data_IF_978885532903
#
_entry.id   IF_978885532903
#
_cell.length_a   1.000
_cell.length_b   1.000
_cell.length_c   1.000
_cell.angle_alpha   90.00
_cell.angle_beta   90.00
_cell.angle_gamma   90.00
#
_symmetry.space_group_name_H-M   'P 1'
#
loop_
_entity.id
_entity.type
_entity.pdbx_description
1 polymer ?
#
# COMPACT_ATOMS: atom_id res chain seq x y z
N UNK A 1 -7.14 -5.47 -11.70
CA UNK A 1 -6.36 -5.69 -12.55
C UNK A 1 -6.18 -7.08 -12.40
N UNK A 2 -5.65 -8.42 -12.92
CA UNK A 2 -5.28 -9.49 -13.20
C UNK A 2 -4.02 -10.00 -11.76
N UNK A 3 -3.16 -9.14 -11.61
CA UNK A 3 -2.73 -9.74 -10.38
C UNK A 3 -3.52 -9.37 -8.84
N UNK A 4 -4.42 -8.45 -8.91
CA UNK A 4 -5.29 -8.47 -7.68
C UNK A 4 -6.51 -9.53 -7.85
N UNK A 5 -6.87 -10.03 -8.71
CA UNK A 5 -7.46 -11.25 -9.09
C UNK A 5 -6.71 -12.75 -8.47
N UNK A 6 -5.84 -12.43 -9.14
CA UNK A 6 -4.75 -13.45 -8.61
C UNK A 6 -4.85 -13.87 -7.04
N UNK A 7 -4.40 -13.02 -6.24
CA UNK A 7 -4.05 -12.91 -5.29
C UNK A 7 -5.48 -13.30 -4.27
N UNK A 8 -6.60 -12.67 -4.95
CA UNK A 8 -7.85 -13.34 -4.12
C UNK A 8 -8.45 -14.20 -3.92
N UNK A 9 -7.98 -15.39 -5.14
CA UNK A 9 -8.10 -16.52 -5.67
C UNK A 9 -7.34 -17.13 -5.04
N UNK A 10 -5.82 -17.12 -4.51
CA UNK A 10 -5.22 -17.41 -3.63
C UNK A 10 -6.11 -17.73 -2.40
N UNK A 11 -6.00 -16.79 -1.82
CA UNK A 11 -6.26 -15.89 -0.35
C UNK A 11 -7.81 -17.33 -0.14
N UNK A 12 -8.90 -17.36 -1.34
CA UNK A 12 -10.03 -18.59 -1.61
C UNK A 12 -9.69 -19.55 -1.18
N UNK A 13 -8.53 -19.95 -1.98
CA UNK A 13 -7.76 -21.40 -1.99
C UNK A 13 -7.17 -21.80 -0.89
N UNK A 14 -6.41 -20.63 0.15
CA UNK A 14 -6.32 -20.95 1.19
C UNK A 14 -7.48 -20.85 2.40
N UNK A 15 -8.75 -20.84 1.72
CA UNK A 15 -9.33 -20.07 2.82
C UNK A 15 -10.65 -21.65 3.08
N UNK A 16 -11.19 -21.78 1.78
CA UNK A 16 -11.82 -22.71 1.47
C UNK A 16 -11.54 -24.31 0.83
N UNK A 17 -9.92 -24.28 0.81
CA UNK A 17 -9.31 -25.76 0.34
C UNK A 17 -9.95 -26.14 -0.99
N UNK A 18 -10.99 -25.44 -1.69
CA UNK A 18 -10.85 -25.82 -3.02
C UNK A 18 -10.25 -25.23 -3.82
N UNK A 19 -9.50 -26.88 -4.77
CA UNK A 19 -8.94 -26.68 -5.78
C UNK A 19 -8.92 -26.50 -6.86
N UNK A 20 -10.29 -25.56 -7.16
CA UNK A 20 -10.45 -25.06 -8.41
C UNK A 20 -10.14 -23.28 -8.23
N UNK A 21 -10.64 -23.06 -7.46
CA UNK A 21 -9.77 -21.57 -6.88
C UNK A 21 -8.10 -21.74 -7.49
N UNK A 22 -7.51 -22.45 -6.71
CA UNK A 22 -5.71 -22.73 -7.16
C UNK A 22 -5.44 -22.99 -8.15
N UNK A 23 -6.34 -23.51 -9.02
CA UNK A 23 -6.10 -24.17 -10.66
C UNK A 23 -6.39 -22.84 -11.60
N UNK A 24 -7.45 -21.82 -11.14
CA UNK A 24 -7.52 -20.48 -11.46
C UNK A 24 -6.63 -19.67 -11.46
N UNK A 25 -6.05 -19.66 -10.32
CA UNK A 25 -4.86 -18.80 -10.05
C UNK A 25 -3.38 -18.69 -10.39
N UNK A 26 -3.66 -20.37 -11.09
CA UNK A 26 -2.37 -20.87 -11.81
C UNK A 26 -2.11 -20.24 -13.08
N UNK A 27 -3.83 -20.30 -13.89
CA UNK A 27 -3.63 -20.20 -15.24
C UNK A 27 -3.57 -18.87 -15.61
N UNK A 28 -4.13 -17.70 -14.19
CA UNK A 28 -4.26 -16.48 -14.34
C UNK A 28 -2.79 -15.96 -14.25
N UNK A 29 -1.45 -16.82 -13.63
CA UNK A 29 -0.54 -16.69 -13.36
C UNK A 29 0.65 -16.65 -14.55
N UNK A 30 0.00 -17.31 -14.68
CA UNK A 30 0.54 -18.21 -16.26
C UNK A 30 0.65 -17.28 -17.28
N UNK A 31 -0.68 -16.84 -17.67
CA UNK A 31 -1.43 -15.92 -18.89
C UNK A 31 -0.81 -14.31 -18.25
N UNK A 32 -0.40 -14.36 -17.40
CA UNK A 32 0.52 -12.54 -16.87
C UNK A 32 1.63 -12.61 -16.90
N UNK A 33 2.46 -14.05 -16.60
CA UNK A 33 3.86 -13.85 -16.95
C UNK A 33 3.99 -14.10 -18.74
N UNK A 34 3.38 -14.70 -18.80
CA UNK A 34 3.81 -14.91 -20.71
C UNK A 34 2.96 -13.89 -21.23
N UNK A 35 1.74 -13.16 -21.62
CA UNK A 35 1.56 -12.24 -22.00
C UNK A 35 1.77 -10.75 -21.76
N UNK A 36 1.45 -10.32 -20.44
CA UNK A 36 1.11 -9.07 -20.03
C UNK A 36 2.31 -8.43 -19.29
N UNK A 37 3.77 -9.12 -18.92
CA UNK A 37 4.74 -8.66 -18.97
C UNK A 37 5.54 -8.05 -20.11
N UNK A 38 5.38 -8.26 -20.81
CA UNK A 38 5.88 -8.46 -22.19
C UNK A 38 4.98 -6.84 -23.21
N UNK A 39 4.19 -7.06 -22.79
CA UNK A 39 3.11 -5.33 -23.21
C UNK A 39 3.09 -4.55 -22.69
N UNK A 40 3.36 -4.43 -21.13
CA UNK A 40 2.77 -3.48 -20.49
C UNK A 40 3.88 -2.84 -20.41
N UNK A 41 3.66 -1.67 -20.82
CA UNK A 41 5.02 -0.50 -21.01
C UNK A 41 4.80 0.40 -19.88
N UNK A 42 3.36 0.39 -18.85
CA UNK A 42 3.67 1.55 -17.91
C UNK A 42 4.40 0.54 -16.30
N UNK A 43 4.96 1.60 -15.72
CA UNK A 43 5.72 1.16 -14.57
C UNK A 43 5.16 1.65 -13.05
N UNK A 44 3.63 2.20 -13.04
CA UNK A 44 2.90 2.32 -12.06
C UNK A 44 2.55 1.32 -11.14
N UNK A 45 2.20 1.73 -9.75
CA UNK A 45 1.97 0.55 -9.19
C UNK A 45 0.40 0.41 -9.32
N UNK A 46 -0.13 1.12 -9.14
CA UNK A 46 -1.41 1.21 -9.38
C UNK A 46 -2.22 0.13 -11.10
N UNK A 47 -1.30 0.71 -11.91
CA UNK A 47 -1.82 -0.31 -13.24
C UNK A 47 -0.78 -0.97 -13.63
N UNK A 48 0.64 -0.44 -13.15
CA UNK A 48 1.67 -0.97 -14.11
C UNK A 48 2.28 -2.33 -13.32
N UNK A 49 3.72 -2.77 -14.08
CA UNK A 49 4.76 -3.44 -13.43
C UNK A 49 4.99 -3.34 -12.17
N UNK A 50 4.86 -2.13 -11.59
CA UNK A 50 5.50 -2.26 -10.21
C UNK A 50 4.75 -2.56 -9.10
N UNK A 51 3.27 -2.39 -9.61
CA UNK A 51 2.12 -3.46 -8.95
C UNK A 51 2.25 -4.86 -9.05
N UNK A 52 2.19 -5.03 -10.23
CA UNK A 52 2.66 -6.77 -10.37
C UNK A 52 3.67 -7.03 -9.75
N UNK A 53 4.93 -6.61 -9.90
CA UNK A 53 6.18 -7.16 -8.94
C UNK A 53 5.34 -7.16 -7.41
N UNK A 54 4.96 -6.02 -7.19
CA UNK A 54 4.83 -6.41 -5.34
C UNK A 54 4.23 -7.39 -4.79
N UNK A 55 3.05 -8.06 -6.18
CA UNK A 55 2.02 -8.66 -5.73
C UNK A 55 2.65 -10.21 -6.54
N UNK A 56 3.35 -10.57 -7.17
CA UNK A 56 4.46 -11.68 -7.12
C UNK A 56 5.45 -11.81 -5.79
N UNK A 57 5.94 -10.50 -5.56
CA UNK A 57 6.38 -10.92 -3.90
C UNK A 57 5.60 -10.98 -3.47
N UNK A 58 4.55 -10.75 -3.03
CA UNK A 58 4.01 -10.78 -2.03
C UNK A 58 3.07 -12.29 -2.38
N UNK A 59 3.17 -12.93 -2.86
CA UNK A 59 2.40 -14.59 -3.43
C UNK A 59 3.53 -15.44 -2.82
N UNK A 60 4.78 -15.08 -3.34
CA UNK A 60 6.24 -16.04 -3.02
C UNK A 60 5.99 -15.83 -1.43
N UNK A 61 6.02 -14.82 -0.86
CA UNK A 61 6.30 -14.61 0.58
C UNK A 61 5.37 -15.11 1.20
N UNK A 62 4.00 -15.41 0.81
CA UNK A 62 3.12 -16.20 1.46
C UNK A 62 3.06 -17.77 0.69
N UNK A 63 3.99 -17.90 0.43
CA UNK A 63 4.31 -19.18 0.47
C UNK A 63 2.58 -20.06 -0.64
N UNK A 64 2.56 -19.39 -1.86
CA UNK A 64 1.20 -19.55 -2.32
C UNK A 64 1.68 -20.17 -3.81
N UNK A 65 3.24 -19.65 -3.79
CA UNK A 65 3.82 -20.04 -4.97
C UNK A 65 5.57 -20.47 -4.70
N UNK A 66 6.43 -21.15 -5.54
CA UNK A 66 7.26 -21.72 -4.91
C UNK A 66 8.08 -21.01 -6.04
N UNK A 67 9.48 -20.02 -5.75
CA UNK A 67 10.04 -19.19 -6.82
C UNK A 67 11.16 -18.57 -6.55
N UNK A 68 12.41 -17.95 -6.95
CA UNK A 68 13.11 -17.29 -6.76
C UNK A 68 12.69 -16.18 -7.32
N UNK A 69 12.47 -14.98 -6.24
CA UNK A 69 11.64 -13.58 -6.80
C UNK A 69 12.80 -12.84 -7.87
N UNK A 70 13.44 -12.55 -7.36
CA UNK A 70 14.78 -12.27 -8.03
C UNK A 70 14.78 -12.56 -9.25
N UNK A 71 14.41 -13.50 -9.87
CA UNK A 71 14.23 -14.15 -11.36
C UNK A 71 13.50 -14.28 -11.64
N UNK A 72 11.80 -13.70 -11.21
CA UNK A 72 10.70 -13.44 -11.34
C UNK A 72 10.87 -11.97 -12.04
N UNK A 73 11.74 -10.57 -11.01
CA UNK A 73 11.58 -9.63 -11.21
C UNK A 73 12.69 -9.29 -12.03
N UNK A 74 13.46 -10.02 -12.61
CA UNK A 74 14.89 -9.19 -13.15
C UNK A 74 14.49 -8.75 -14.53
N UNK A 75 13.41 -9.00 -14.86
CA UNK A 75 12.90 -8.33 -16.79
C UNK A 75 12.08 -7.02 -15.88
N UNK A 76 11.49 -6.86 -15.30
CA UNK A 76 10.40 -6.02 -14.49
C UNK A 76 11.72 -4.39 -13.81
N UNK A 77 12.44 -4.80 -13.04
CA UNK A 77 14.07 -4.45 -12.96
C UNK A 77 14.78 -3.99 -13.72
N UNK A 78 14.76 -4.24 -15.04
CA UNK A 78 15.25 -3.76 -16.06
C UNK A 78 15.41 -2.92 -17.04
N UNK A 79 13.36 -2.82 -16.98
CA UNK A 79 12.59 -1.96 -17.35
C UNK A 79 12.48 -0.89 -16.62
N UNK A 80 12.90 -1.35 -15.46
CA UNK A 80 12.46 0.25 -14.06
C UNK A 80 13.65 0.85 -14.67
N UNK A 81 14.73 0.61 -14.17
CA UNK A 81 16.29 0.57 -14.38
C UNK A 81 16.40 1.33 -15.35
N UNK A 82 16.06 0.90 -16.87
CA UNK A 82 16.37 1.24 -17.96
C UNK A 82 15.48 2.85 -17.92
N UNK A 83 14.24 3.14 -17.29
CA UNK A 83 13.49 4.07 -17.72
C UNK A 83 14.23 5.09 -16.25
N UNK A 84 14.29 4.76 -15.19
CA UNK A 84 14.67 6.10 -14.92
C UNK A 84 16.61 6.50 -14.67
N UNK A 85 16.97 5.68 -15.28
CA UNK A 85 18.63 5.97 -15.45
C UNK A 85 18.64 7.09 -16.51
N UNK A 86 17.69 6.23 -17.19
CA UNK A 86 17.95 7.05 -18.68
C UNK A 86 16.86 7.61 -19.33
N UNK A 87 15.95 8.29 -18.64
CA UNK A 87 14.49 8.66 -19.01
C UNK A 87 14.77 9.90 -18.26
N UNK A 88 14.38 11.23 -18.76
CA UNK A 88 13.70 12.68 -17.75
C UNK A 88 13.00 12.42 -17.31
N UNK A 89 13.29 12.21 -15.73
CA UNK A 89 11.79 11.96 -15.02
C UNK A 89 11.67 12.90 -14.67
N UNK A 90 11.95 14.54 -14.84
CA UNK A 90 11.16 15.55 -14.37
C UNK A 90 10.08 15.83 -15.39
N UNK A 91 10.05 15.43 -16.22
CA UNK A 91 9.34 15.93 -17.06
C UNK A 91 8.44 14.73 -17.48
N UNK A 92 8.36 13.50 -16.71
CA UNK A 92 7.86 12.34 -17.22
C UNK A 92 6.97 12.04 -16.00
N UNK A 93 7.08 11.54 -14.42
CA UNK A 93 6.62 11.35 -13.64
C UNK A 93 5.79 12.28 -13.19
N UNK A 94 4.24 11.74 -11.91
CA UNK A 94 3.94 12.79 -11.32
C UNK A 94 4.96 12.15 -9.74
N UNK A 95 4.55 13.47 -8.75
CA UNK A 95 5.10 13.28 -8.01
C UNK A 95 4.70 11.50 -6.35
N UNK A 96 3.37 11.45 -7.30
CA UNK A 96 2.53 9.84 -7.03
C UNK A 96 3.43 8.79 -6.99
N UNK A 97 3.84 8.63 -8.45
CA UNK A 97 4.23 8.36 -9.42
C UNK A 97 6.14 7.94 -8.67
N UNK A 98 6.84 8.83 -8.32
CA UNK A 98 7.94 9.30 -7.52
C UNK A 98 8.13 8.41 -6.18
N UNK A 99 7.24 8.21 -5.59
CA UNK A 99 7.34 8.13 -4.53
C UNK A 99 6.64 6.34 -4.21
N UNK A 100 5.46 5.75 -5.30
CA UNK A 100 5.57 4.76 -5.48
C UNK A 100 6.54 4.09 -6.50
N UNK A 101 7.47 4.02 -6.69
CA UNK A 101 8.60 4.05 -7.18
C UNK A 101 9.97 3.64 -6.05
N UNK A 102 10.01 5.03 -5.33
CA UNK A 102 10.67 4.59 -3.57
C UNK A 102 10.24 3.66 -3.27
N UNK A 103 8.83 3.24 -3.22
CA UNK A 103 8.52 2.31 -2.35
C UNK A 103 8.89 0.93 -3.04
N UNK A 104 8.95 0.48 -4.34
CA UNK A 104 9.01 -0.51 -4.80
C UNK A 104 10.63 -0.63 -4.72
N UNK A 105 11.42 -0.07 -4.98
CA UNK A 105 12.48 0.45 -4.66
C UNK A 105 13.39 -0.32 -3.12
N UNK A 106 12.69 0.67 -2.28
CA UNK A 106 12.71 -0.14 -0.86
C UNK A 106 12.24 -1.78 -0.57
N UNK A 107 10.94 -2.01 -1.60
CA UNK A 107 10.69 -3.40 -1.04
C UNK A 107 11.49 -4.55 -2.02
N UNK A 108 12.39 -4.06 -3.09
CA UNK A 108 13.72 -4.45 -3.50
C UNK A 108 14.66 -4.59 -2.79
N UNK A 109 15.05 -3.87 -1.73
CA UNK A 109 16.30 -3.95 -0.74
C UNK A 109 15.71 -4.54 0.32
N UNK A 110 14.43 -4.79 0.39
CA UNK A 110 14.45 -5.71 1.75
C UNK A 110 14.99 -6.98 1.26
N UNK A 111 14.42 -7.69 -0.02
CA UNK A 111 14.65 -8.84 -1.04
C UNK A 111 15.91 -9.21 -1.05
N UNK A 112 17.32 -8.43 -0.75
CA UNK A 112 18.77 -8.79 -1.34
C UNK A 112 19.57 -8.74 -0.29
N UNK A 113 20.13 -9.70 -0.29
CA UNK A 113 20.61 -10.28 0.55
C UNK A 113 22.46 -10.05 0.78
N UNK A 114 22.64 -9.35 -0.08
CA UNK A 114 24.33 -9.13 -0.70
C UNK A 114 24.06 -8.13 -1.38
N UNK A 115 25.70 -7.14 -0.87
CA UNK A 115 26.08 -5.45 -1.50
C UNK A 115 25.82 -5.16 -2.92
N UNK A 116 26.47 -6.65 -3.67
CA UNK A 116 26.06 -6.15 -5.21
C UNK A 116 24.78 -6.40 -5.87
N UNK A 117 23.97 -6.91 -4.89
CA UNK A 117 22.33 -6.98 -5.97
C UNK A 117 21.78 -5.69 -5.14
N UNK A 118 22.13 -5.69 -3.63
CA UNK A 118 21.91 -4.00 -3.39
C UNK A 118 21.94 -2.54 -4.06
N UNK A 119 23.12 -2.61 -4.31
CA UNK A 119 24.09 -1.69 -4.92
C UNK A 119 23.24 -1.11 -5.97
N UNK A 120 22.78 -1.02 -7.13
CA UNK A 120 21.59 -0.78 -8.18
C UNK A 120 20.73 -0.36 -7.39
N UNK A 121 19.79 -0.85 -7.03
CA UNK A 121 18.41 -0.75 -5.95
C UNK A 121 18.94 0.76 -4.69
N UNK A 122 20.38 0.77 -4.42
CA UNK A 122 20.81 1.95 -3.81
C UNK A 122 20.91 3.01 -4.58
N UNK A 123 21.70 2.87 -5.43
CA UNK A 123 21.34 4.30 -6.57
C UNK A 123 20.47 4.95 -7.21
N UNK A 124 19.33 3.69 -7.49
CA UNK A 124 17.50 4.42 -7.63
C UNK A 124 17.28 5.20 -6.95
N UNK A 125 17.12 4.44 -5.36
CA UNK A 125 17.17 5.07 -4.11
C UNK A 125 17.37 6.32 -3.51
N UNK A 126 18.61 6.73 -3.81
CA UNK A 126 19.41 8.36 -3.85
C UNK A 126 18.75 9.07 -4.63
N UNK A 127 18.80 8.41 -6.22
CA UNK A 127 18.60 9.78 -6.89
C UNK A 127 16.98 9.73 -7.16
N UNK A 128 16.00 9.01 -6.44
CA UNK A 128 14.34 9.42 -6.10
C UNK A 128 14.38 10.05 -4.91
N UNK A 129 15.29 9.57 -3.88
CA UNK A 129 14.95 10.62 -2.55
C UNK A 129 15.26 11.59 -2.81
N UNK A 130 16.59 12.95 -3.97
CA UNK A 130 17.09 13.57 -3.92
C UNK A 130 15.83 14.71 -5.00
N UNK A 131 15.12 13.64 -6.00
CA UNK A 131 14.24 14.31 -6.49
C UNK A 131 13.45 14.78 -5.97
N UNK A 132 13.01 14.10 -5.40
CA UNK A 132 11.10 14.39 -4.39
C UNK A 132 11.47 15.12 -3.33
N UNK A 133 12.73 15.38 -2.58
CA UNK A 133 13.48 16.22 -2.21
C UNK A 133 13.23 17.64 -2.35
N UNK A 134 13.17 18.03 -3.62
CA UNK A 134 13.41 19.40 -4.53
C UNK A 134 12.12 19.12 -4.83
N UNK A 135 11.13 18.75 -4.92
CA UNK A 135 9.67 18.30 -5.46
C UNK A 135 8.65 18.67 -4.49
N UNK A 136 8.83 18.33 -3.58
CA UNK A 136 7.66 18.22 -2.34
C UNK A 136 7.87 19.75 -1.85
N UNK A 137 6.80 20.23 -2.27
CA UNK A 137 6.29 21.70 -1.50
C UNK A 137 5.23 21.69 -0.54
N UNK A 138 4.47 22.96 0.18
CA UNK A 138 3.65 23.03 1.38
C UNK A 138 2.22 22.01 0.39
N UNK A 139 1.86 22.15 -0.45
CA UNK A 139 0.75 21.95 -1.83
C UNK A 139 0.38 20.06 -1.32
N UNK A 140 1.98 19.83 -1.39
CA UNK A 140 1.68 17.90 -0.81
C UNK A 140 0.91 17.57 0.30
N UNK A 141 1.20 18.83 1.73
CA UNK A 141 0.41 18.01 2.15
C UNK A 141 -1.17 18.15 2.73
N UNK A 142 -1.61 19.17 1.22
CA UNK A 142 -3.19 19.28 1.30
C UNK A 142 -3.85 18.26 1.73
N UNK A 143 -4.85 17.42 1.71
CA UNK A 143 -6.02 16.67 1.83
C UNK A 143 -7.20 17.21 0.78
N UNK A 144 -7.56 16.04 0.67
CA UNK A 144 -9.10 15.95 -0.16
C UNK A 144 -10.21 15.75 0.94
N UNK A 145 -11.18 16.13 0.43
CA UNK A 145 -12.99 16.64 1.67
C UNK A 145 -12.91 14.73 1.60
N UNK A 146 -12.06 13.99 1.14
CA UNK A 146 -12.83 12.56 1.01
C UNK A 146 -11.19 11.64 0.59
N UNK A 147 -11.85 10.31 2.49
CA UNK A 147 -10.31 9.48 2.39
C UNK A 147 -9.69 8.74 1.13
N UNK A 148 -8.57 8.98 0.06
CA UNK A 148 -8.61 7.99 -0.78
C UNK A 148 -7.35 7.91 -0.75
N UNK A 149 -6.70 6.84 -0.31
CA UNK A 149 -4.71 6.39 -0.41
C UNK A 149 -4.50 6.76 -1.97
N UNK A 150 -5.17 7.26 -2.98
CA UNK A 150 -4.71 7.54 -3.78
C UNK A 150 -4.35 8.81 -4.19
N UNK A 151 -5.21 9.76 -3.33
CA UNK A 151 -4.67 11.22 -3.14
C UNK A 151 -3.73 11.84 -1.83
N UNK A 152 -3.79 10.81 -1.07
CA UNK A 152 -3.02 11.54 0.49
C UNK A 152 -1.65 10.52 0.70
N UNK A 153 -0.89 10.89 -0.23
CA UNK A 153 0.41 10.19 -0.38
C UNK A 153 1.81 10.38 0.71
N UNK A 154 1.50 11.11 1.53
CA UNK A 154 2.52 11.48 2.90
C UNK A 154 3.11 10.18 3.15
N UNK A 155 1.68 9.37 3.89
CA UNK A 155 1.97 8.29 4.89
C UNK A 155 2.98 7.21 3.91
N UNK A 156 2.73 6.86 2.74
CA UNK A 156 3.75 6.13 1.92
C UNK A 156 4.83 6.48 1.48
N UNK A 157 4.95 7.37 1.42
CA UNK A 157 6.35 8.61 1.86
C UNK A 157 7.22 8.47 2.71
N UNK A 158 6.29 8.67 3.96
CA UNK A 158 7.10 8.55 5.28
C UNK A 158 7.58 7.05 5.62
N UNK A 159 6.59 6.26 5.57
CA UNK A 159 6.91 4.62 5.91
C UNK A 159 8.25 4.29 4.86
N UNK A 160 7.95 4.97 3.52
CA UNK A 160 9.43 4.61 2.68
C UNK A 160 10.40 5.14 3.18
N UNK A 161 10.75 6.43 3.69
CA UNK A 161 11.60 7.10 3.97
C UNK A 161 12.38 6.30 5.31
N UNK A 162 11.03 6.47 6.74
CA UNK A 162 11.67 5.43 7.52
C UNK A 162 11.94 4.04 7.68
N UNK A 163 11.98 3.39 6.56
CA UNK A 163 12.58 2.17 6.38
C UNK A 163 13.77 1.91 6.05
N UNK A 164 13.66 3.14 5.13
CA UNK A 164 15.08 3.18 4.26
C UNK A 164 16.28 3.59 5.00
N UNK A 165 16.26 4.42 5.87
CA UNK A 165 16.65 5.05 6.81
C UNK A 165 17.62 4.36 7.73
N UNK A 166 16.89 3.46 7.60
CA UNK A 166 17.39 2.06 8.50
C UNK A 166 18.83 1.47 7.97
N UNK A 167 18.95 1.84 6.74
CA UNK A 167 19.84 1.23 5.77
C UNK A 167 21.29 2.04 5.74
N UNK A 168 22.41 1.82 5.60
CA UNK A 168 23.85 2.49 6.18
C UNK A 168 23.75 3.59 4.51
N UNK A 169 23.45 3.53 3.71
CA UNK A 169 23.91 3.90 2.42
C UNK A 169 22.97 5.34 2.65
N UNK A 170 23.33 6.26 2.43
CA UNK A 170 22.63 7.84 1.86
C UNK A 170 21.85 8.22 3.62
N UNK A 171 21.89 7.54 4.56
CA UNK A 171 21.76 7.92 5.83
C UNK A 171 20.87 9.09 6.08
N UNK A 172 22.24 9.98 6.26
CA UNK A 172 22.41 11.54 6.86
C UNK A 172 21.36 12.52 5.61
N UNK A 173 21.30 11.98 4.22
CA UNK A 173 20.30 13.00 3.59
C UNK A 173 18.71 12.44 3.56
N UNK A 174 18.69 11.31 3.87
CA UNK A 174 17.26 10.64 4.40
C UNK A 174 16.72 11.21 5.38
N UNK A 175 17.72 11.57 6.44
CA UNK A 175 17.41 12.29 7.85
C UNK A 175 17.12 13.93 7.76
N UNK A 176 17.88 14.33 6.74
CA UNK A 176 17.36 15.95 6.57
C UNK A 176 16.32 15.90 5.80
N UNK A 177 15.77 15.32 5.17
CA UNK A 177 14.85 14.95 4.14
C UNK A 177 13.90 14.95 5.14
N UNK A 178 13.63 13.78 6.09
CA UNK A 178 12.83 13.86 7.23
C UNK A 178 12.88 15.18 8.16
N UNK A 179 13.86 15.76 8.51
CA UNK A 179 13.78 16.97 8.93
C UNK A 179 13.08 18.10 8.17
N UNK A 180 13.48 18.03 6.75
CA UNK A 180 12.52 19.48 6.19
C UNK A 180 10.80 19.30 6.34
N UNK A 181 10.73 17.36 5.87
CA UNK A 181 9.17 17.12 5.46
C UNK A 181 8.32 17.02 7.59
N UNK A 182 9.62 17.17 8.28
CA UNK A 182 8.44 17.65 9.95
C UNK A 182 8.40 18.56 10.41
N UNK A 183 8.92 19.86 9.53
CA UNK A 183 8.61 21.26 9.76
C UNK A 183 6.95 21.87 9.11
N UNK A 184 6.38 20.76 8.00
CA UNK A 184 5.29 20.69 7.88
C UNK A 184 3.87 19.89 8.71
N UNK A 185 4.52 18.68 9.10
CA UNK A 185 3.73 17.65 9.60
C UNK A 185 3.55 17.67 10.96
N UNK A 186 4.32 18.85 11.68
CA UNK A 186 4.52 18.87 13.01
C UNK A 186 3.21 20.54 13.48
N UNK A 187 2.86 21.37 12.36
CA UNK A 187 2.42 22.28 12.55
C UNK A 187 0.90 22.15 12.12
N UNK A 188 1.04 20.49 11.56
CA UNK A 188 -0.39 20.35 10.69
C UNK A 188 -1.14 19.07 11.26
N UNK A 189 -2.20 18.87 11.50
CA UNK A 189 -2.91 17.94 12.02
C UNK A 189 -3.99 17.23 10.66
N UNK A 190 -4.08 16.02 10.13
CA UNK A 190 -4.74 15.91 8.80
C UNK A 190 -6.19 16.01 9.60
N UNK A 191 -7.18 17.03 8.79
CA UNK A 191 -8.72 16.99 9.04
C UNK A 191 -9.65 15.42 9.04
N UNK A 192 -9.46 14.56 8.01
CA UNK A 192 -9.89 13.59 8.22
C UNK A 192 -9.46 12.30 9.33
N UNK A 193 -10.12 11.94 10.18
CA UNK A 193 -9.55 11.03 11.15
C UNK A 193 -8.82 9.78 10.31
N UNK A 194 -9.48 9.46 9.36
CA UNK A 194 -8.88 8.01 8.45
C UNK A 194 -7.17 8.90 8.08
N UNK A 195 -7.46 9.37 7.46
CA UNK A 195 -6.66 10.33 6.88
C UNK A 195 -5.05 10.49 8.27
N UNK A 196 -5.55 10.88 9.66
CA UNK A 196 -4.37 10.51 10.76
C UNK A 196 -4.00 9.06 10.88
N UNK A 197 -5.28 8.33 11.25
CA UNK A 197 -5.07 6.82 10.62
C UNK A 197 -4.00 6.59 10.01
N UNK A 198 -3.64 6.63 8.55
CA UNK A 198 -3.00 5.72 7.74
C UNK A 198 -2.06 7.03 7.83
N UNK A 199 -1.46 8.46 8.49
CA UNK A 199 -0.35 8.82 8.37
C UNK A 199 0.34 8.31 9.77
N UNK A 200 -0.67 7.78 10.81
CA UNK A 200 -0.03 7.23 11.84
C UNK A 200 0.66 5.72 11.64
N UNK A 201 -0.20 4.55 10.82
CA UNK A 201 0.36 3.52 9.90
C UNK A 201 2.02 4.25 9.63
N UNK A 202 2.34 5.30 8.47
CA UNK A 202 3.28 5.82 7.79
C UNK A 202 4.28 5.98 8.42
N UNK A 203 4.18 6.63 9.92
CA UNK A 203 5.27 7.86 10.54
C UNK A 203 5.44 6.57 11.86
N UNK A 204 4.92 5.57 12.44
CA UNK A 204 4.99 4.83 13.37
C UNK A 204 6.87 4.57 13.39
N UNK A 205 7.25 4.01 12.93
CA UNK A 205 8.82 3.87 12.52
C UNK A 205 9.80 4.86 13.11
N UNK A 206 9.47 5.91 13.22
CA UNK A 206 9.69 7.07 13.20
C UNK A 206 10.00 7.32 14.60
N UNK A 207 8.45 6.78 15.71
CA UNK A 207 8.88 7.57 16.80
C UNK A 207 9.68 7.63 17.77
N UNK A 208 10.47 6.67 17.78
CA UNK A 208 12.17 6.62 18.21
C UNK A 208 13.50 7.52 17.78
N UNK A 209 13.17 8.50 16.73
CA UNK A 209 14.02 9.12 15.79
C UNK A 209 14.56 10.33 16.60
N UNK A 210 13.52 10.81 17.51
CA UNK A 210 13.59 11.92 18.28
C UNK A 210 12.65 12.26 19.46
N UNK A 211 12.13 13.47 20.30
CA UNK A 211 11.37 13.09 21.27
C UNK A 211 10.65 13.72 20.36
N UNK A 212 10.54 14.92 19.29
CA UNK A 212 9.24 15.65 18.45
C UNK A 212 8.81 14.59 17.69
N UNK A 213 9.53 13.41 17.21
CA UNK A 213 8.35 12.25 16.34
C UNK A 213 7.43 11.46 17.40
N UNK A 214 7.90 10.95 18.44
CA UNK A 214 7.34 10.62 19.20
C UNK A 214 5.96 11.24 19.80
N UNK A 215 6.52 12.62 20.51
CA UNK A 215 5.21 13.47 20.97
C UNK A 215 4.36 13.80 19.62
N UNK A 216 4.90 14.02 18.35
CA UNK A 216 3.78 13.66 17.43
C UNK A 216 3.24 12.73 16.52
N UNK A 217 3.80 11.51 17.02
CA UNK A 217 3.03 10.08 17.21
C UNK A 217 1.90 9.90 18.05
N UNK A 218 2.30 10.18 19.43
CA UNK A 218 1.46 10.24 20.59
C UNK A 218 0.06 11.16 20.22
N UNK A 219 0.38 12.62 19.74
CA UNK A 219 -0.93 13.24 19.69
C UNK A 219 -1.46 13.03 18.22
N UNK A 220 -1.11 12.49 17.09
CA UNK A 220 -1.85 11.73 16.27
C UNK A 220 -2.57 10.73 16.56
N UNK A 221 -1.97 9.88 17.40
CA UNK A 221 -2.85 8.48 17.62
C UNK A 221 -3.97 9.11 18.74
N UNK A 222 -3.91 9.98 19.83
CA UNK A 222 -4.56 10.61 20.42
C UNK A 222 -6.04 11.36 19.89
N UNK A 223 -5.32 11.64 18.59
CA UNK A 223 -6.56 12.54 17.94
C UNK A 223 -7.25 11.78 16.82
N UNK A 224 -7.27 10.65 16.78
CA UNK A 224 -8.14 9.80 16.13
C UNK A 224 -9.13 9.34 16.68
N UNK A 225 -10.72 9.64 16.33
CA UNK A 225 -11.90 9.00 16.80
C UNK A 225 -12.86 8.25 15.77
N UNK A 226 -12.89 6.94 15.90
CA UNK A 226 -13.58 6.12 15.19
C UNK A 226 -14.87 6.24 14.91
N UNK A 227 -15.48 6.89 15.70
CA UNK A 227 -16.52 7.58 15.79
C UNK A 227 -17.31 8.17 14.55
N UNK A 228 -16.15 9.14 14.71
CA UNK A 228 -15.82 9.99 13.20
C UNK A 228 -15.87 9.01 11.90
N UNK A 229 -15.26 8.37 11.90
CA UNK A 229 -14.82 7.21 10.42
C UNK A 229 -15.78 7.29 10.32
N UNK A 230 -17.16 5.88 11.33
CA UNK A 230 -17.75 5.24 11.06
C UNK A 230 -18.54 6.17 10.42
N UNK A 231 -19.47 7.40 10.93
CA UNK A 231 -20.77 7.86 11.18
C UNK A 231 -20.46 9.29 9.96
N UNK A 232 -19.24 9.79 9.61
CA UNK A 232 -19.32 10.93 8.77
C UNK A 232 -18.15 10.61 7.95
N UNK A 233 -17.37 10.33 7.75
CA UNK A 233 -16.00 10.51 6.82
C UNK A 233 -16.74 9.11 5.55
N UNK A 234 -16.76 8.27 6.35
CA UNK A 234 -17.12 6.62 5.33
C UNK A 234 -18.48 6.92 4.98
N UNK A 235 -18.68 6.69 3.51
CA UNK A 235 -20.21 6.97 2.98
C UNK A 235 -20.42 5.31 3.03
N UNK A 236 -21.87 5.24 2.79
CA UNK A 236 -22.37 3.92 2.28
C UNK A 236 -21.70 3.27 1.04
N UNK A 237 -20.99 4.31 -0.05
CA UNK A 237 -20.52 3.56 -1.06
C UNK A 237 -19.09 3.58 -0.88
N UNK A 238 -18.73 3.80 0.28
CA UNK A 238 -16.87 3.57 0.19
C UNK A 238 -16.57 2.33 1.21
N UNK A 239 -16.45 1.43 0.48
CA UNK A 239 -16.13 -0.14 1.40
C UNK A 239 -14.94 -0.66 1.03
N UNK A 240 -14.50 -0.02 -0.29
CA UNK A 240 -13.29 -0.64 -0.97
C UNK A 240 -11.35 -0.25 0.19
N UNK A 241 -11.01 -0.90 -0.33
CA UNK A 241 -9.03 -0.85 -0.17
C UNK A 241 -8.64 0.62 0.10
N UNK A 242 -8.93 1.20 -1.27
CA UNK A 242 -8.83 2.54 -1.51
C UNK A 242 -9.23 3.61 -0.86
N UNK A 243 -10.65 3.67 -0.45
CA UNK A 243 -11.18 4.63 -0.25
C UNK A 243 -12.48 4.30 1.57
N UNK A 244 -12.41 2.77 1.80
CA UNK A 244 -13.56 2.56 2.89
C UNK A 244 -13.22 1.73 3.74
N UNK A 245 -14.23 1.12 4.30
CA UNK A 245 -14.57 0.00 5.54
C UNK A 245 -13.55 -1.07 5.29
N UNK A 246 -12.85 -1.88 4.17
CA UNK A 246 -11.97 -2.48 3.96
C UNK A 246 -10.39 -1.93 4.21
N UNK A 247 -10.06 -0.44 3.42
CA UNK A 247 -9.11 0.24 4.05
C UNK A 247 -9.02 0.53 5.70
N UNK A 248 -9.91 1.20 6.41
CA UNK A 248 -9.94 1.04 7.82
C UNK A 248 -9.29 -0.15 8.37
N UNK A 249 -10.52 -1.47 8.37
CA UNK A 249 -10.03 -2.55 8.57
C UNK A 249 -8.27 -2.89 8.60
N UNK A 250 -7.85 -2.90 7.86
CA UNK A 250 -6.33 -3.45 7.41
C UNK A 250 -5.32 -2.37 8.01
N UNK A 251 -6.03 -0.89 8.42
CA UNK A 251 -4.87 0.22 9.00
C UNK A 251 -4.99 -0.57 10.28
N UNK A 252 -6.06 -0.30 11.06
CA UNK A 252 -5.91 -0.96 12.28
C UNK A 252 -5.69 -2.68 12.72
N UNK A 253 -5.47 -3.83 11.84
CA UNK A 253 -4.75 -5.02 12.19
C UNK A 253 -3.66 -4.78 11.81
N UNK A 254 -3.15 -3.69 11.06
CA UNK A 254 -1.92 -3.68 10.82
C UNK A 254 -1.35 -3.18 11.75
N UNK A 255 -1.63 -2.13 12.36
CA UNK A 255 -1.28 -1.15 13.35
C UNK A 255 -1.40 -2.27 14.87
N UNK A 256 -2.52 -3.10 15.11
CA UNK A 256 -1.99 -4.09 16.02
C UNK A 256 -1.44 -4.89 15.83
N UNK A 257 -1.01 -6.09 14.32
CA UNK A 257 0.42 -6.94 14.26
C UNK A 257 1.46 -6.19 14.13
N UNK A 258 1.27 -5.04 13.77
CA UNK A 258 3.28 -4.59 13.08
C UNK A 258 3.60 -3.61 14.90
N UNK A 259 2.70 -2.63 15.66
CA UNK A 259 2.75 -2.24 16.56
C UNK A 259 1.26 -2.19 17.69
N UNK A 260 1.68 -3.05 18.44
CA UNK A 260 0.86 -3.75 19.31
C UNK A 260 0.80 -2.59 20.68
N UNK A 261 1.84 -1.90 20.86
CA UNK A 261 1.60 -0.67 21.85
C UNK A 261 0.87 0.27 21.56
N UNK A 262 0.46 0.53 20.08
CA UNK A 262 -0.13 1.96 19.33
C UNK A 262 -1.21 1.70 19.24
N UNK A 263 -1.89 -0.25 19.27
CA UNK A 263 -3.36 -0.74 18.91
C UNK A 263 -4.54 0.62 19.30
N UNK A 264 -5.25 0.41 18.30
CA UNK A 264 -6.46 1.52 18.46
C UNK A 264 -7.71 -0.08 18.41
N UNK A 265 -8.59 0.17 19.51
CA UNK A 265 -9.24 -0.74 19.60
C UNK A 265 -10.66 0.15 19.15
N UNK A 266 -11.04 -1.58 18.30
CA UNK A 266 -12.03 -1.42 17.22
C UNK A 266 -12.78 -2.38 17.14
N UNK A 267 -14.15 -2.49 16.85
CA UNK A 267 -15.17 -3.68 16.40
C UNK A 267 -15.09 -4.13 15.05
N UNK A 268 -14.36 -5.09 15.11
CA UNK A 268 -14.61 -5.88 13.30
C UNK A 268 -16.05 -6.24 13.00
N UNK A 269 -16.82 -6.79 14.07
CA UNK A 269 -18.22 -7.18 13.27
C UNK A 269 -19.00 -5.78 12.73
N UNK A 270 -18.28 -4.51 13.40
CA UNK A 270 -19.44 -3.45 13.03
C UNK A 270 -19.29 -3.16 11.41
N UNK A 271 -17.48 -3.34 11.60
CA UNK A 271 -16.73 -3.26 9.93
C UNK A 271 -17.69 -4.22 9.13
N UNK A 272 -17.61 -5.17 9.59
CA UNK A 272 -18.14 -6.44 8.69
C UNK A 272 -19.55 -6.21 8.21
N UNK A 273 -20.59 -5.85 9.42
CA UNK A 273 -21.77 -5.43 9.18
C UNK A 273 -21.87 -4.24 8.27
N UNK A 274 -21.41 -2.87 8.16
CA UNK A 274 -21.15 -1.69 7.18
C UNK A 274 -20.76 -2.13 5.85
N UNK A 275 -19.78 -3.17 5.33
CA UNK A 275 -19.49 -3.29 4.18
C UNK A 275 -20.73 -4.28 3.62
N UNK A 276 -21.63 -5.16 4.06
CA UNK A 276 -22.53 -6.22 3.93
C UNK A 276 -23.72 -5.77 3.57
N UNK A 277 -24.06 -4.80 4.57
CA UNK A 277 -25.16 -3.69 4.38
C UNK A 277 -25.44 -2.46 3.94
N UNK A 278 -24.12 -2.37 3.13
CA UNK A 278 -24.02 -1.20 1.75
C UNK A 278 -24.78 -0.96 0.29
N UNK A 279 -25.25 0.09 -0.07
CA UNK A 279 -25.71 -0.24 -1.43
C UNK A 279 -24.12 -0.53 -2.09
N UNK A 280 -23.12 -0.12 -2.14
CA UNK A 280 -21.70 -0.72 -2.94
C UNK A 280 -22.00 -1.82 -3.14
N UNK A 281 -21.94 -2.91 -1.64
CA UNK A 281 -22.43 -4.21 -1.44
C UNK A 281 -23.19 -4.94 -2.39
N UNK A 282 -24.24 -4.41 -2.28
CA UNK A 282 -25.55 -4.62 -2.87
C UNK A 282 -25.58 -4.50 -4.49
N UNK A 283 -24.62 -3.29 -4.86
CA UNK A 283 -24.40 -3.13 -6.29
C UNK A 283 -23.47 -4.40 -6.82
N UNK A 284 -22.34 -4.46 -6.45
CA UNK A 284 -21.60 -5.84 -7.04
C UNK A 284 -22.28 -7.11 -6.42
N UNK A 285 -23.12 -7.46 -5.98
CA UNK A 285 -24.06 -8.71 -6.41
C UNK A 285 -24.73 -8.98 -7.24
N UNK A 286 -25.59 -7.88 -7.29
CA UNK A 286 -26.75 -7.84 -8.41
C UNK A 286 -26.62 -6.83 -9.34
N UNK A 287 -25.34 -5.95 -9.87
CA UNK A 287 -25.26 -5.25 -10.97
C UNK A 287 -23.87 -5.55 -11.69
N UNK A 288 -24.26 -7.15 -12.54
CA UNK A 288 -23.09 -7.52 -13.40
C UNK A 288 -22.06 -6.42 -14.26
N UNK A 289 -22.62 -5.01 -14.24
CA UNK A 289 -21.61 -3.99 -14.74
C UNK A 289 -21.06 -3.50 -14.12
N UNK A 290 -21.63 -3.21 -12.63
CA UNK A 290 -20.65 -2.60 -11.07
C UNK A 290 -19.93 -3.43 -11.12
N UNK A 291 -19.86 -4.88 -10.49
CA UNK A 291 -18.87 -5.82 -10.74
C UNK A 291 -18.02 -5.86 -11.76
N UNK A 292 -18.55 -5.54 -12.94
CA UNK A 292 -17.01 -5.50 -13.81
C UNK A 292 -16.39 -4.55 -14.04
N UNK A 293 -16.62 -3.34 -13.54
CA UNK A 293 -15.93 -2.20 -13.44
C UNK A 293 -15.42 -1.93 -12.20
N UNK A 294 -15.30 -2.70 -11.09
CA UNK A 294 -14.95 -3.33 -9.61
C UNK A 294 -14.48 -4.70 -9.49
N UNK A 295 -13.29 -4.63 -10.48
CA UNK A 295 -12.28 -6.27 -10.04
C UNK A 295 -11.47 -5.80 -9.78
N UNK A 296 -10.82 -4.37 -9.04
CA UNK A 296 -9.50 -4.34 -8.83
C UNK A 296 -9.54 -4.65 -7.20
N UNK A 297 -8.12 -5.19 -6.87
CA UNK A 297 -7.73 -5.48 -5.79
C UNK A 297 -7.88 -4.11 -4.74
N UNK A 298 -7.51 -3.09 -5.04
CA UNK A 298 -7.63 -1.94 -4.07
C UNK A 298 -9.52 -1.11 -4.52
N UNK A 299 -9.71 -1.25 -5.32
CA UNK A 299 -11.10 -0.50 -5.71
C UNK A 299 -12.37 -1.56 -5.92
N UNK A 300 -12.33 -2.52 -5.39
CA UNK A 300 -13.15 -3.28 -5.99
C UNK A 300 -13.55 -4.42 -5.15
N UNK A 301 -14.49 -5.46 -5.46
CA UNK A 301 -14.94 -6.81 -4.86
C UNK A 301 -13.73 -7.68 -4.22
N UNK A 302 -12.16 -7.92 -4.80
CA UNK A 302 -11.22 -8.90 -3.94
C UNK A 302 -11.03 -8.45 -3.12
N UNK A 303 -10.63 -7.04 -3.02
CA UNK A 303 -10.14 -6.39 -1.89
C UNK A 303 -10.83 -6.31 -0.66
N UNK A 304 -12.19 -5.89 -1.08
CA UNK A 304 -13.49 -5.97 0.14
C UNK A 304 -13.59 -7.55 0.65
N UNK A 305 -13.62 -8.12 0.07
CA UNK A 305 -13.79 -10.27 0.32
C UNK A 305 -12.62 -10.18 0.58
N UNK A 306 -11.57 -9.73 0.52
CA UNK A 306 -10.32 -10.90 1.57
C UNK A 306 -10.49 -9.40 3.02
N UNK A 307 -11.10 -8.38 3.49
CA UNK A 307 -11.03 -7.88 4.82
C UNK A 307 -12.44 -8.89 5.19
N UNK A 308 -13.62 -9.30 4.24
CA UNK A 308 -14.60 -9.62 5.18
C UNK A 308 -14.29 -11.14 5.38
N UNK A 309 -13.28 -11.90 4.74
CA UNK A 309 -12.91 -13.13 4.92
C UNK A 309 -12.11 -13.08 6.11
N UNK A 310 -10.56 -12.41 6.10
CA UNK A 310 -10.23 -11.99 7.19
C UNK A 310 -11.02 -11.94 8.44
N UNK A 311 -11.67 -10.90 8.56
CA UNK A 311 -12.94 -10.66 9.43
C UNK A 311 -13.57 -11.58 10.04
N UNK A 312 -13.97 -12.55 8.95
CA UNK A 312 -15.18 -14.20 9.32
C UNK A 312 -13.56 -15.05 10.29
N UNK A 313 -12.82 -15.64 9.72
CA UNK A 313 -11.52 -15.79 10.30
C UNK A 313 -11.31 -15.77 11.57
N UNK A 314 -10.95 -14.45 11.73
CA UNK A 314 -10.26 -14.24 13.06
C UNK A 314 -11.47 -13.82 14.33
N UNK A 315 -12.36 -13.13 13.70
CA UNK A 315 -13.52 -12.88 15.18
C UNK A 315 -14.94 -13.73 14.87
N UNK A 316 -15.15 -14.21 13.30
CA UNK A 316 -16.72 -14.76 13.55
C UNK A 316 -16.59 -16.13 13.65
N UNK A 317 -15.58 -17.15 13.29
CA UNK A 317 -15.87 -18.44 13.25
C UNK A 317 -15.01 -18.18 15.13
N UNK A 318 -16.33 -19.22 15.79
CA UNK A 318 -16.17 -19.73 16.87
C UNK A 318 -17.38 -21.03 16.95
#
# INVERSE_FOLDING_TARGET
GKMGLLIYLYHLYDYTQEAIYKEKAERLLDDLLENDLSKNAELTVEEGLCGVALGLDYIVKKQFVDGDINDLLSGIDDLLFKKLVFGNMESRYSLSQLIHFLYYIYKRLEIQTNDNERFPFEGLAIKLVNQLADLIDASFFEESYTFSIYQYHVPILMKTLSCLIQYDFYKDRIQKVLEQLSLYMFSHLPHLHLNRLYLLWGILPLRNCSPDWQRYVNELRKSINLDIIYNREIKGKDIYISNGYASLYFLLEGLKRDFPEYTIPFNPHLIYDRIISSDAWDALMENEYYYNIHRGLLNGFPGTVLALLNIKQRYLCE
#
